data_IF_781182495748
#
_entry.id   IF_781182495748
#
_cell.length_a   1.000
_cell.length_b   1.000
_cell.length_c   1.000
_cell.angle_alpha   90.00
_cell.angle_beta   90.00
_cell.angle_gamma   90.00
#
_symmetry.space_group_name_H-M   'P 1'
#
loop_
_entity.id
_entity.type
_entity.pdbx_description
1 polymer ?
#
# COMPACT_ATOMS: atom_id res chain seq x y z
N UNK A 1 10.63 -18.08 -12.95
CA UNK A 1 10.55 -16.35 -12.13
C UNK A 1 9.78 -16.51 -10.68
N UNK A 2 10.23 -16.82 -9.86
CA UNK A 2 10.23 -16.49 -8.51
C UNK A 2 9.07 -15.35 -8.25
N UNK A 3 8.05 -15.44 -7.96
CA UNK A 3 7.78 -13.35 -8.07
C UNK A 3 8.23 -13.27 -6.50
N UNK A 4 9.04 -11.99 -6.55
CA UNK A 4 9.59 -11.49 -5.08
C UNK A 4 9.16 -10.72 -4.16
N UNK A 5 7.51 -11.15 -4.04
CA UNK A 5 6.10 -10.61 -3.40
C UNK A 5 6.76 -10.92 -1.75
N UNK A 6 7.36 -12.42 -1.83
CA UNK A 6 7.79 -12.30 -0.28
C UNK A 6 8.41 -11.12 0.77
N UNK A 7 9.63 -10.64 -0.25
CA UNK A 7 9.55 -8.95 0.40
C UNK A 7 8.77 -8.18 0.93
N UNK A 8 7.94 -7.85 0.14
CA UNK A 8 6.87 -6.86 0.67
C UNK A 8 5.81 -6.99 1.22
N UNK A 9 5.55 -8.55 1.29
CA UNK A 9 4.52 -9.25 2.37
C UNK A 9 5.33 -9.26 3.47
N UNK A 10 6.72 -9.52 3.80
CA UNK A 10 7.20 -9.43 4.71
C UNK A 10 7.91 -8.49 5.88
N UNK A 11 7.76 -7.13 4.88
CA UNK A 11 7.69 -5.92 4.99
C UNK A 11 6.09 -5.52 5.98
N UNK A 12 5.21 -5.73 5.15
CA UNK A 12 3.94 -5.77 5.28
C UNK A 12 3.63 -6.26 6.58
N UNK A 13 3.72 -7.33 6.45
CA UNK A 13 3.43 -8.37 8.19
C UNK A 13 4.01 -7.94 9.09
N UNK A 14 5.42 -6.77 8.80
CA UNK A 14 5.92 -5.86 10.06
C UNK A 14 5.50 -4.82 10.81
N UNK A 15 4.56 -4.61 9.76
CA UNK A 15 4.25 -3.07 9.77
C UNK A 15 5.06 -2.50 9.19
N UNK A 16 4.14 -1.33 7.69
CA UNK A 16 4.82 -0.16 6.75
C UNK A 16 5.75 0.58 7.72
N UNK A 17 5.13 0.85 8.98
CA UNK A 17 5.95 2.41 9.47
C UNK A 17 6.92 1.91 10.23
N UNK A 18 7.59 0.29 10.55
CA UNK A 18 8.61 0.13 11.14
C UNK A 18 9.60 -0.34 9.69
N UNK A 19 9.05 0.13 8.27
CA UNK A 19 9.96 -0.10 7.03
C UNK A 19 10.77 1.38 7.10
N UNK A 20 11.97 1.52 6.67
CA UNK A 20 12.54 2.32 6.18
C UNK A 20 12.19 3.17 4.85
N UNK A 21 11.89 4.24 4.43
CA UNK A 21 11.62 4.83 3.32
C UNK A 21 12.48 4.40 1.99
N UNK A 22 13.70 4.41 2.27
CA UNK A 22 14.67 2.94 1.19
C UNK A 22 14.89 2.04 1.19
N UNK A 23 14.45 1.23 2.18
CA UNK A 23 14.07 -0.01 1.87
C UNK A 23 12.27 -0.08 1.65
N UNK A 24 11.92 0.97 1.65
CA UNK A 24 10.40 0.83 0.58
C UNK A 24 10.78 0.87 -0.79
N UNK A 25 11.35 1.81 -1.18
CA UNK A 25 11.69 2.20 -2.78
C UNK A 25 12.49 1.11 -3.14
N UNK A 26 13.39 0.18 -2.83
CA UNK A 26 14.09 -1.10 -3.20
C UNK A 26 12.82 -2.44 -3.68
N UNK A 27 11.83 -2.12 -2.27
CA UNK A 27 10.77 -2.95 -2.21
C UNK A 27 9.96 -3.18 -3.66
N UNK A 28 9.96 -1.74 -4.45
CA UNK A 28 9.24 -1.51 -5.49
C UNK A 28 9.94 -1.18 -6.49
N UNK A 29 11.01 -0.71 -6.55
CA UNK A 29 12.22 -1.54 -7.60
C UNK A 29 12.09 -2.78 -8.03
N UNK A 30 12.66 -4.00 -7.41
CA UNK A 30 12.13 -5.00 -7.56
C UNK A 30 10.75 -5.36 -8.41
N UNK A 31 9.65 -4.78 -7.59
CA UNK A 31 8.26 -5.00 -8.45
C UNK A 31 8.11 -4.46 -9.67
N UNK A 32 8.62 -3.50 -9.59
CA UNK A 32 8.63 -2.89 -11.32
C UNK A 32 9.17 -3.87 -12.49
N UNK A 33 10.49 -4.33 -12.07
CA UNK A 33 11.32 -5.16 -12.32
C UNK A 33 10.47 -6.18 -12.93
N UNK A 34 9.81 -6.90 -12.01
CA UNK A 34 9.14 -8.24 -12.16
C UNK A 34 7.67 -8.02 -12.70
N UNK A 35 7.25 -6.93 -12.70
CA UNK A 35 5.95 -6.63 -13.89
C UNK A 35 6.42 -6.19 -15.06
N UNK A 36 7.06 -5.63 -15.47
CA UNK A 36 8.04 -5.14 -16.44
C UNK A 36 7.81 -6.06 -17.51
N UNK A 37 8.39 -6.89 -17.60
CA UNK A 37 8.46 -8.60 -18.46
C UNK A 37 6.82 -9.18 -17.88
N UNK A 38 6.11 -8.82 -17.48
CA UNK A 38 4.32 -9.46 -17.37
C UNK A 38 3.88 -9.00 -18.50
N UNK A 39 3.40 -9.82 -19.23
CA UNK A 39 2.10 -9.66 -20.04
C UNK A 39 0.63 -9.36 -19.17
N UNK A 40 0.81 -9.20 -18.30
CA UNK A 40 -0.76 -9.35 -17.57
C UNK A 40 -1.55 -8.03 -17.68
N UNK A 41 -2.84 -8.01 -18.40
CA UNK A 41 -3.62 -6.90 -18.46
C UNK A 41 -3.60 -6.52 -17.16
N UNK A 42 -3.37 -5.28 -17.51
CA UNK A 42 -3.51 -4.52 -15.93
C UNK A 42 -1.84 -3.80 -15.05
N UNK A 43 -0.93 -4.71 -15.68
CA UNK A 43 0.43 -4.99 -15.00
C UNK A 43 0.76 -3.18 -15.35
N UNK A 44 0.89 -2.54 -16.77
CA UNK A 44 1.08 -1.67 -16.89
C UNK A 44 0.65 -0.39 -16.38
N UNK A 45 -0.12 -0.46 -15.30
CA UNK A 45 -1.21 0.59 -14.35
C UNK A 45 -0.83 0.52 -13.43
N UNK A 46 -0.03 -0.73 -12.87
CA UNK A 46 0.54 -1.17 -11.34
C UNK A 46 1.65 -0.16 -11.46
N UNK A 47 3.00 -0.75 -12.99
CA UNK A 47 3.93 -0.09 -12.96
C UNK A 47 3.85 1.75 -12.25
N UNK A 48 3.19 1.91 -13.33
CA UNK A 48 3.02 3.92 -12.88
C UNK A 48 2.74 4.21 -11.91
N UNK A 49 2.00 3.39 -10.96
CA UNK A 49 1.61 4.05 -9.70
C UNK A 49 2.79 3.76 -8.89
N UNK A 50 3.18 2.32 -8.91
CA UNK A 50 5.03 2.04 -8.82
C UNK A 50 5.84 2.76 -8.51
N UNK A 51 5.70 3.54 -9.75
CA UNK A 51 6.63 4.85 -10.18
C UNK A 51 6.29 5.90 -9.16
N UNK A 52 5.25 5.75 -9.03
CA UNK A 52 4.80 7.25 -8.18
C UNK A 52 5.20 6.97 -7.12
N UNK A 53 5.18 5.89 -6.33
CA UNK A 53 5.19 6.22 -4.74
C UNK A 53 6.59 6.07 -5.01
N UNK A 54 7.31 4.83 -5.64
CA UNK A 54 8.88 5.05 -5.10
C UNK A 54 9.47 6.47 -5.29
N UNK A 55 8.80 7.53 -6.35
CA UNK A 55 9.51 8.76 -6.27
C UNK A 55 8.30 9.59 -5.06
N UNK A 56 7.86 8.94 -4.28
CA UNK A 56 6.74 9.62 -3.07
C UNK A 56 7.81 9.54 -2.10
N UNK A 57 8.72 7.80 -1.62
CA UNK A 57 9.24 7.57 -0.57
C UNK A 57 10.62 7.86 -0.72
N UNK A 58 11.32 8.59 -1.92
CA UNK A 58 12.70 9.22 -2.37
C UNK A 58 12.72 10.68 -2.05
N UNK A 59 11.50 11.48 -1.60
CA UNK A 59 11.29 12.32 -1.39
C UNK A 59 11.65 12.79 0.57
N UNK A 60 12.72 13.94 0.54
CA UNK A 60 13.04 14.07 1.88
C UNK A 60 11.74 14.07 2.52
N UNK A 61 10.73 14.95 2.05
CA UNK A 61 9.45 15.25 2.51
C UNK A 61 8.41 14.25 1.68
N UNK A 62 8.07 13.14 1.91
CA UNK A 62 6.74 12.55 1.65
C UNK A 62 5.25 13.05 1.40
N UNK A 63 4.67 13.49 0.28
CA UNK A 63 3.32 13.67 0.96
C UNK A 63 2.17 12.45 1.00
N UNK A 64 2.12 12.78 2.19
CA UNK A 64 1.54 11.23 2.80
C UNK A 64 -0.19 10.76 2.04
N UNK A 65 -0.83 12.18 2.38
CA UNK A 65 -2.19 11.87 1.10
C UNK A 65 -1.35 11.01 -0.18
N UNK A 66 -0.38 11.47 -0.77
CA UNK A 66 -0.38 11.00 -1.93
C UNK A 66 0.28 9.43 -2.21
N UNK A 67 1.02 9.15 -0.56
CA UNK A 67 1.27 7.87 -0.33
C UNK A 67 -0.02 7.04 -0.40
N UNK A 68 -0.56 7.49 0.49
CA UNK A 68 -1.68 6.62 0.89
C UNK A 68 -3.05 6.35 -0.47
N UNK A 69 -3.07 7.47 -1.07
CA UNK A 69 -3.74 7.18 -2.28
C UNK A 69 -3.66 6.43 -3.23
N UNK A 70 -1.60 6.43 -3.11
CA UNK A 70 -0.82 5.49 -3.98
C UNK A 70 -1.00 3.77 -3.46
N UNK A 71 -1.11 3.92 -2.47
CA UNK A 71 -1.49 2.50 -1.83
C UNK A 71 -2.62 1.65 -2.24
N UNK A 72 -3.47 2.12 -2.07
CA UNK A 72 -4.73 2.06 -1.93
C UNK A 72 -5.52 1.63 -3.10
N UNK A 73 -4.76 2.30 -4.19
CA UNK A 73 -4.99 1.92 -6.23
C UNK A 73 -4.03 1.12 -6.35
N UNK A 74 -3.11 0.74 -5.55
CA UNK A 74 -2.14 -0.69 -5.88
C UNK A 74 -2.55 -1.66 -5.22
N UNK A 75 -3.15 -1.55 -4.10
CA UNK A 75 -4.00 -2.84 -3.54
C UNK A 75 -4.89 -3.00 -4.49
N UNK A 76 -6.46 -2.13 -5.21
CA UNK A 76 -7.24 -2.53 -5.71
C UNK A 76 -6.79 -3.15 -7.04
N UNK A 77 -5.49 -2.59 -7.79
CA UNK A 77 -5.15 -3.22 -9.11
C UNK A 77 -4.91 -4.43 -9.03
N UNK A 78 -3.85 -4.50 -7.86
CA UNK A 78 -3.42 -5.97 -7.42
C UNK A 78 -4.23 -6.66 -7.29
N UNK A 79 -5.45 -6.98 -6.74
CA UNK A 79 -6.67 -7.32 -6.36
C UNK A 79 -6.85 -8.20 -7.91
N UNK A 80 -7.30 -6.93 -8.67
CA UNK A 80 -7.93 -6.93 -9.49
C UNK A 80 -7.07 -7.94 -10.69
N UNK A 81 -5.94 -8.02 -10.51
CA UNK A 81 -4.85 -8.72 -11.61
C UNK A 81 -4.69 -10.24 -10.59
N UNK A 82 -5.05 -10.51 -9.47
CA UNK A 82 -5.00 -12.07 -8.88
C UNK A 82 -5.67 -12.39 -9.35
N UNK A 83 -7.23 -12.00 -9.74
CA UNK A 83 -7.70 -13.14 -9.97
C UNK A 83 -7.68 -13.29 -11.77
N UNK A 84 -6.83 -13.36 -12.72
CA UNK A 84 -5.98 -13.53 -13.79
C UNK A 84 -4.46 -14.62 -13.69
N UNK A 85 -4.41 -14.34 -12.10
CA UNK A 85 -3.25 -14.67 -11.96
C UNK A 85 -2.95 -16.54 -11.22
N UNK A 86 -3.25 -17.80 -11.98
CA UNK A 86 -3.22 -19.10 -11.73
C UNK A 86 -2.29 -19.86 -10.41
N UNK A 87 -1.13 -19.81 -9.97
CA UNK A 87 -0.19 -19.86 -9.09
C UNK A 87 -0.11 -18.66 -8.29
N UNK A 88 -0.40 -17.55 -8.49
CA UNK A 88 -0.30 -16.72 -7.47
C UNK A 88 -1.78 -15.89 -6.76
N UNK A 89 -2.35 -16.31 -7.27
CA UNK A 89 -3.71 -15.45 -7.16
C UNK A 89 -4.08 -15.40 -5.61
N UNK A 90 -3.98 -16.09 -4.80
CA UNK A 90 -4.27 -16.09 -3.38
C UNK A 90 -3.34 -14.99 -2.58
N UNK A 91 -2.17 -15.53 -3.19
CA UNK A 91 -0.94 -14.34 -2.56
C UNK A 91 -1.32 -12.48 -3.36
N UNK A 92 -1.43 -12.62 -3.93
CA UNK A 92 -1.56 -11.49 -4.92
C UNK A 92 -2.91 -10.61 -4.26
N UNK A 93 -3.95 -11.66 -4.61
CA UNK A 93 -5.18 -10.78 -3.54
C UNK A 93 -4.60 -10.57 -1.87
N UNK A 94 -3.99 -11.15 -1.09
CA UNK A 94 -3.63 -11.06 0.72
C UNK A 94 -2.78 -9.44 0.19
N UNK A 95 -1.89 -9.56 -0.57
CA UNK A 95 -1.20 -8.50 -0.89
C UNK A 95 -1.89 -7.45 -1.39
N UNK A 96 -2.88 -7.11 -2.23
CA UNK A 96 -3.85 -5.94 -2.59
C UNK A 96 -4.81 -5.84 -1.75
N UNK A 97 -5.40 -6.81 -0.71
CA UNK A 97 -5.60 -6.29 0.71
C UNK A 97 -5.11 -5.41 1.61
N UNK A 98 -3.91 -6.13 1.44
CA UNK A 98 -2.72 -5.31 2.87
C UNK A 98 -2.23 -4.24 1.98
N UNK A 99 -2.27 -3.87 0.87
CA UNK A 99 -1.74 -2.40 0.54
C UNK A 99 -3.36 -1.61 0.81
N UNK A 100 -4.42 -2.15 0.58
CA UNK A 100 -5.59 -0.80 0.59
C UNK A 100 -5.95 -0.70 1.79
N UNK A 101 -5.93 -1.54 2.78
CA UNK A 101 -5.90 -1.20 4.52
C UNK A 101 -4.47 0.01 4.89
N UNK A 102 -3.35 -0.62 4.23
CA UNK A 102 -2.14 0.81 4.76
C UNK A 102 -2.24 1.84 3.91
N UNK A 103 -3.23 2.25 3.14
CA UNK A 103 -3.87 3.38 2.41
C UNK A 103 -4.99 3.72 3.45
N UNK A 104 -5.98 3.16 4.01
CA UNK A 104 -6.64 3.68 4.97
C UNK A 104 -6.37 3.78 5.98
N UNK A 105 -5.17 3.01 6.92
CA UNK A 105 -5.41 3.18 8.50
C UNK A 105 -5.17 4.53 8.79
N UNK A 106 -4.10 5.41 8.21
CA UNK A 106 -4.49 6.84 9.07
C UNK A 106 -5.30 7.45 9.04
N UNK A 107 -6.52 7.28 8.06
CA UNK A 107 -7.70 7.98 8.35
C UNK A 107 -8.51 7.87 9.56
N UNK A 108 -8.53 6.90 10.68
CA UNK A 108 -9.32 6.58 11.52
C UNK A 108 -8.80 6.87 12.39
N UNK A 109 -7.29 6.89 12.52
CA UNK A 109 -6.82 7.45 14.24
C UNK A 109 -6.53 8.65 14.55
N UNK A 110 -7.23 9.93 13.55
CA UNK A 110 -7.20 11.05 14.29
C UNK A 110 -9.06 11.50 13.94
N UNK A 111 -9.73 10.62 13.80
CA UNK A 111 -10.85 11.19 13.95
C UNK A 111 -11.65 10.81 15.18
N UNK A 112 -10.83 9.43 15.96
CA UNK A 112 -11.39 8.69 16.99
C UNK A 112 -10.88 9.51 18.22
N UNK A 113 -9.71 10.32 18.31
CA UNK A 113 -9.03 10.87 19.00
C UNK A 113 -9.39 12.39 19.49
N UNK A 114 -10.11 12.93 18.74
CA UNK A 114 -11.13 14.11 19.03
C UNK A 114 -12.37 14.06 19.20
N UNK A 115 -12.88 13.14 19.04
CA UNK A 115 -14.15 12.42 19.60
C UNK A 115 -14.38 12.47 20.74
N UNK A 116 -13.43 11.50 22.39
CA UNK A 116 -13.27 11.04 23.22
C UNK A 116 -12.76 12.67 23.95
N UNK A 117 -12.32 13.64 23.25
CA UNK A 117 -12.24 15.10 24.05
C UNK A 117 -13.35 16.04 24.75
N UNK A 118 -14.17 15.50 23.81
CA UNK A 118 -15.19 16.46 24.30
C UNK A 118 -16.91 15.80 24.79
N UNK A 119 -16.38 15.61 26.68
CA UNK A 119 -17.98 15.58 27.08
C UNK A 119 -18.64 16.69 27.20
N UNK A 120 -19.28 16.90 26.22
CA UNK A 120 -20.51 17.81 26.72
C UNK A 120 -21.43 17.59 27.48
N UNK A 121 -20.85 17.29 28.88
CA UNK A 121 -21.88 17.77 30.07
C UNK A 121 -23.22 18.99 29.97
N UNK A 122 -23.80 18.52 28.83
CA UNK A 122 -24.85 19.63 29.11
C UNK A 122 -25.45 18.85 30.98
N UNK A 123 -25.66 19.99 31.27
CA UNK A 123 -26.60 19.02 32.49
C UNK A 123 -27.38 20.46 33.59
N UNK A 124 -27.82 21.21 32.42
CA UNK A 124 -29.10 22.48 33.18
C UNK A 124 -29.63 21.82 34.51
N UNK A 125 -29.62 22.14 35.59
CA UNK A 125 -31.08 22.64 36.57
C UNK A 125 -30.73 23.78 37.72
#
# INVERSE_FOLDING_TARGET
MAVKFAGTMNAINRGLESTKPAKGADMIEDWEAALADSDVSGAKGILRDLASLRKQLEKDTPDADRVHALLHRLGAATTKIADKADKSQDKLKALGEALTEAGEEEHDEEEDKEAAAAPKRARKK
#
